data_IF_024940540145
#
_entry.id   IF_024940540145
#
_cell.length_a   1.000
_cell.length_b   1.000
_cell.length_c   1.000
_cell.angle_alpha   90.00
_cell.angle_beta   90.00
_cell.angle_gamma   90.00
#
_symmetry.space_group_name_H-M   'P 1'
#
loop_
_entity.id
_entity.type
_entity.pdbx_description
1 polymer ?
#
# COMPACT_ATOMS: atom_id res chain seq x y z
N UNK A 1 -8.10 26.56 -5.17
CA UNK A 1 -8.01 26.55 -3.56
C UNK A 1 -7.65 25.15 -3.63
N UNK A 2 -6.70 24.89 -2.78
CA UNK A 2 -5.97 23.77 -2.32
C UNK A 2 -6.62 22.93 -1.40
N UNK A 3 -6.50 21.48 -2.01
CA UNK A 3 -7.64 20.48 -0.56
C UNK A 3 -6.24 19.86 -0.01
N UNK A 4 -6.73 20.02 1.50
CA UNK A 4 -5.79 19.41 2.36
C UNK A 4 -6.37 18.21 2.75
N UNK A 5 -5.91 16.45 2.16
CA UNK A 5 -6.86 15.45 2.91
C UNK A 5 -5.89 14.72 3.60
N UNK A 6 -6.17 14.98 5.08
CA UNK A 6 -5.63 14.02 6.05
C UNK A 6 -5.71 12.32 6.25
N UNK A 7 -5.88 11.72 6.75
CA UNK A 7 -5.98 10.79 7.87
C UNK A 7 -7.20 10.19 7.83
N UNK A 8 -8.27 11.24 7.93
CA UNK A 8 -9.70 11.04 8.20
C UNK A 8 -10.13 10.87 7.07
N UNK A 9 -9.61 11.02 5.91
CA UNK A 9 -10.31 10.10 4.71
C UNK A 9 -10.48 9.13 4.43
N UNK A 10 -10.19 8.36 5.25
CA UNK A 10 -9.91 6.72 4.99
C UNK A 10 -11.36 6.21 5.47
N UNK A 11 -12.00 6.62 5.84
CA UNK A 11 -13.30 6.38 6.30
C UNK A 11 -14.56 6.37 4.79
N UNK A 12 -14.00 7.60 3.88
CA UNK A 12 -14.93 7.61 3.18
C UNK A 12 -14.01 6.58 1.77
N UNK A 13 -12.96 5.37 2.23
CA UNK A 13 -12.56 4.83 0.78
C UNK A 13 -12.98 3.43 0.95
N UNK A 14 -12.93 3.14 -0.52
CA UNK A 14 -13.52 1.90 -0.47
C UNK A 14 -12.42 1.02 -1.46
N UNK A 15 -11.62 -0.36 -1.05
CA UNK A 15 -11.00 -1.29 -1.80
C UNK A 15 -11.14 -1.16 -3.24
N UNK A 16 -12.76 -1.86 -3.40
CA UNK A 16 -12.83 -2.08 -4.95
C UNK A 16 -13.08 -0.66 -5.81
N UNK A 17 -13.62 0.33 -5.16
CA UNK A 17 -13.52 1.41 -6.14
C UNK A 17 -11.97 2.03 -6.29
N UNK A 18 -11.29 1.76 -5.33
CA UNK A 18 -9.83 1.52 -5.77
C UNK A 18 -9.70 1.26 -6.79
N UNK A 19 -9.79 -0.06 -6.99
CA UNK A 19 -8.35 -0.69 -7.64
C UNK A 19 -9.39 -0.48 -9.22
N UNK A 20 -10.53 -0.23 -9.20
CA UNK A 20 -11.16 0.49 -10.51
C UNK A 20 -10.49 1.28 -10.81
N UNK A 21 -10.25 2.32 -9.92
CA UNK A 21 -9.88 4.09 -10.31
C UNK A 21 -8.06 3.37 -10.39
N UNK A 22 -7.43 2.41 -10.27
CA UNK A 22 -6.12 1.81 -10.71
C UNK A 22 -6.17 1.53 -11.67
N UNK A 23 -7.06 0.57 -12.37
CA UNK A 23 -7.80 -0.23 -13.61
C UNK A 23 -7.45 1.30 -14.55
N UNK A 24 -8.42 1.99 -14.29
CA UNK A 24 -8.53 3.05 -15.63
C UNK A 24 -7.50 3.99 -15.47
N UNK A 25 -6.75 3.97 -14.34
CA UNK A 25 -5.79 4.61 -14.56
C UNK A 25 -4.08 3.99 -15.60
N UNK A 26 -4.28 2.99 -15.79
CA UNK A 26 -3.27 2.15 -16.36
C UNK A 26 -4.21 1.80 -18.01
N UNK A 27 -4.97 2.75 -18.32
CA UNK A 27 -5.33 2.54 -19.74
C UNK A 27 -4.93 4.02 -20.18
N UNK A 28 -4.47 4.94 -19.45
CA UNK A 28 -4.27 6.19 -19.56
C UNK A 28 -2.51 6.02 -20.08
N UNK A 29 -2.30 7.11 -20.96
CA UNK A 29 -0.82 7.05 -21.34
C UNK A 29 0.02 7.09 -20.41
N UNK A 30 1.36 6.20 -20.49
CA UNK A 30 2.60 6.13 -19.64
C UNK A 30 3.03 7.45 -19.11
N UNK A 31 2.89 7.10 -17.57
CA UNK A 31 3.52 8.27 -16.90
C UNK A 31 4.79 8.37 -17.36
N UNK A 32 5.66 9.71 -17.65
CA UNK A 32 6.47 10.23 -17.30
C UNK A 32 7.17 10.13 -15.69
N UNK A 33 8.30 9.54 -15.31
CA UNK A 33 8.77 9.65 -14.08
C UNK A 33 10.05 9.44 -13.70
N UNK A 34 10.39 10.72 -12.73
CA UNK A 34 11.57 10.72 -11.65
C UNK A 34 11.29 10.59 -10.70
N UNK A 35 12.80 10.28 -10.07
CA UNK A 35 13.15 9.82 -9.02
C UNK A 35 14.64 11.30 -8.86
N UNK A 36 14.36 11.07 -7.38
CA UNK A 36 15.17 11.77 -6.70
C UNK A 36 15.90 11.57 -5.44
N UNK A 37 16.99 11.12 -4.67
CA UNK A 37 18.12 10.60 -4.00
C UNK A 37 18.82 11.68 -3.09
N UNK A 38 18.62 12.03 -1.44
CA UNK A 38 19.28 12.60 -1.13
C UNK A 38 19.79 11.58 0.02
N UNK A 39 21.10 11.82 0.23
CA UNK A 39 21.49 10.83 1.53
C UNK A 39 22.05 11.58 2.42
N UNK A 40 22.44 11.85 3.80
CA UNK A 40 22.87 12.14 5.31
C UNK A 40 23.19 11.07 6.18
N UNK A 41 24.60 10.16 6.06
CA UNK A 41 24.41 9.18 6.88
C UNK A 41 23.71 7.94 6.40
N UNK A 42 22.65 7.71 7.52
CA UNK A 42 21.77 6.55 7.12
C UNK A 42 20.58 6.99 6.83
N UNK A 43 20.26 8.46 6.58
CA UNK A 43 18.74 8.97 6.58
C UNK A 43 19.26 9.33 5.12
N UNK A 44 17.73 8.75 4.57
CA UNK A 44 17.83 9.03 3.11
C UNK A 44 16.40 9.79 2.57
N UNK A 45 16.27 11.05 1.88
CA UNK A 45 15.08 11.64 1.15
C UNK A 45 14.76 10.72 -0.20
N UNK A 46 13.33 10.37 0.07
CA UNK A 46 13.24 10.12 -1.73
C UNK A 46 11.76 11.13 -2.27
N UNK A 47 12.35 11.46 -3.26
CA UNK A 47 11.09 12.16 -4.00
C UNK A 47 11.15 11.46 -5.09
N UNK A 48 9.56 11.09 -5.40
CA UNK A 48 9.35 10.74 -6.76
C UNK A 48 8.00 12.10 -7.41
N UNK A 49 8.55 11.90 -8.56
CA UNK A 49 7.64 12.82 -9.55
C UNK A 49 7.01 12.00 -10.45
N UNK A 50 5.80 11.81 -10.96
CA UNK A 50 4.81 10.89 -12.03
C UNK A 50 4.05 11.58 -12.96
N UNK A 51 3.97 12.48 -13.60
CA UNK A 51 3.02 12.84 -14.99
C UNK A 51 2.44 11.70 -15.71
N UNK A 52 1.69 11.76 -16.01
CA UNK A 52 0.40 11.01 -16.48
C UNK A 52 -0.58 12.36 -17.42
N UNK A 53 -0.65 12.08 -18.64
CA UNK A 53 -1.16 13.25 -19.45
C UNK A 53 -2.22 13.02 -19.20
N UNK A 54 -3.35 13.81 -19.30
CA UNK A 54 -4.82 13.96 -19.01
C UNK A 54 -5.25 13.46 -17.63
N UNK A 55 -4.11 13.33 -16.75
CA UNK A 55 -4.46 13.11 -15.21
C UNK A 55 -4.17 14.21 -14.13
N UNK A 56 -2.76 14.61 -14.41
CA UNK A 56 -2.24 15.88 -13.46
C UNK A 56 -0.73 15.05 -12.88
N UNK A 57 -0.31 15.11 -12.43
CA UNK A 57 1.45 15.19 -11.70
C UNK A 57 0.94 14.84 -10.05
N UNK A 58 1.59 13.90 -9.73
CA UNK A 58 1.86 13.42 -8.05
C UNK A 58 3.43 13.49 -7.75
N UNK A 59 3.95 14.32 -6.62
CA UNK A 59 5.17 14.34 -6.22
C UNK A 59 4.59 13.66 -5.30
N UNK A 60 5.79 12.52 -4.88
CA UNK A 60 5.33 11.56 -3.20
C UNK A 60 6.97 12.04 -2.94
N UNK A 61 6.82 12.54 -1.47
CA UNK A 61 8.25 13.06 -1.12
C UNK A 61 8.23 11.77 0.31
N UNK A 62 9.10 11.15 0.37
CA UNK A 62 9.59 10.15 1.67
C UNK A 62 10.88 10.32 2.18
N UNK A 63 10.97 10.24 3.55
CA UNK A 63 12.30 10.53 4.64
C UNK A 63 11.72 9.03 4.85
N UNK A 64 13.42 8.77 5.14
CA UNK A 64 13.46 7.37 5.74
C UNK A 64 14.89 7.67 7.14
N UNK A 65 14.23 7.67 8.08
CA UNK A 65 15.26 7.85 9.38
C UNK A 65 15.21 7.44 10.62
N UNK A 66 16.39 5.76 9.94
CA UNK A 66 16.42 4.40 10.74
C UNK A 66 16.56 5.12 12.65
N UNK A 67 17.25 6.00 13.06
CA UNK A 67 17.94 6.64 14.08
C UNK A 67 16.17 7.00 14.96
N UNK A 68 14.94 7.19 14.50
CA UNK A 68 14.04 7.78 15.02
C UNK A 68 13.24 6.82 16.09
N UNK A 69 13.68 5.68 15.94
CA UNK A 69 13.02 4.69 16.92
C UNK A 69 13.56 5.13 18.00
N UNK A 70 14.80 5.42 18.62
CA UNK A 70 15.27 5.94 19.49
C UNK A 70 14.31 6.86 20.36
N UNK A 71 13.61 7.65 19.78
CA UNK A 71 13.10 8.89 20.13
C UNK A 71 11.41 8.26 19.92
N UNK A 72 10.95 7.14 19.93
CA UNK A 72 9.53 6.91 19.65
C UNK A 72 8.69 7.38 18.00
N UNK A 73 9.51 8.15 17.46
CA UNK A 73 9.30 8.04 16.36
C UNK A 73 9.01 7.44 15.15
N UNK A 74 8.16 7.26 14.07
CA UNK A 74 7.93 6.83 12.68
C UNK A 74 9.99 6.88 11.71
N UNK A 75 10.26 5.72 11.77
CA UNK A 75 11.10 5.91 10.96
C UNK A 75 11.19 6.15 9.22
N UNK A 76 9.33 5.99 8.99
CA UNK A 76 9.43 6.42 7.32
C UNK A 76 8.17 7.57 7.70
N UNK A 77 8.20 8.27 7.01
CA UNK A 77 7.52 9.98 7.27
C UNK A 77 7.03 10.37 5.85
N UNK A 78 6.46 11.56 5.10
CA UNK A 78 6.92 11.93 3.95
C UNK A 78 5.15 13.07 4.01
N UNK A 79 5.24 13.28 2.55
CA UNK A 79 3.90 13.95 2.39
C UNK A 79 3.73 13.38 0.60
N UNK A 80 2.43 13.39 -0.04
CA UNK A 80 2.05 13.95 -1.68
C UNK A 80 1.39 15.13 -1.90
N UNK A 81 2.19 15.40 -2.79
CA UNK A 81 1.36 16.54 -3.64
C UNK A 81 0.82 16.47 -5.13
N UNK A 82 -0.71 17.01 -5.35
CA UNK A 82 -1.08 16.35 -6.69
C UNK A 82 -0.87 17.69 -6.98
N UNK A 83 -0.96 17.81 -8.34
CA UNK A 83 -1.45 19.02 -9.36
C UNK A 83 -2.05 18.65 -10.85
N UNK A 84 -2.77 20.32 -11.12
CA UNK A 84 -3.46 20.20 -12.22
C UNK A 84 -2.60 20.03 -13.69
N UNK A 85 -3.12 19.17 -14.43
CA UNK A 85 -2.54 18.63 -15.66
C UNK A 85 -1.90 19.89 -16.47
N UNK A 86 -3.33 20.55 -16.85
CA UNK A 86 -3.03 21.61 -17.99
C UNK A 86 -2.63 23.25 -17.34
N UNK A 87 -3.07 23.30 -15.93
CA UNK A 87 -1.82 24.61 -15.05
C UNK A 87 -0.93 24.52 -14.24
N UNK A 88 -0.38 22.69 -13.88
CA UNK A 88 0.29 22.65 -12.65
C UNK A 88 0.56 23.48 -11.76
N UNK A 89 -0.66 23.89 -11.26
CA UNK A 89 -1.46 24.49 -9.93
C UNK A 89 -1.02 23.40 -9.18
N UNK A 90 -0.86 23.98 -7.26
CA UNK A 90 -1.22 22.78 -6.68
C UNK A 90 -2.25 22.70 -5.91
N UNK A 91 -3.14 21.69 -6.54
CA UNK A 91 -4.58 21.18 -6.20
C UNK A 91 -5.08 20.62 -5.04
N UNK A 92 -4.08 19.28 -4.86
CA UNK A 92 -4.21 18.83 -3.21
C UNK A 92 -2.76 18.65 -2.51
N UNK A 93 -3.05 18.94 -1.49
CA UNK A 93 -1.91 18.27 -0.49
C UNK A 93 -2.43 16.51 0.52
N UNK A 94 -1.83 15.25 0.55
CA UNK A 94 -2.36 14.73 1.09
C UNK A 94 -1.49 13.92 2.41
N UNK A 95 -1.89 13.69 2.99
CA UNK A 95 -2.08 12.43 3.90
C UNK A 95 -0.27 11.06 3.36
N UNK A 96 1.03 11.02 4.05
CA UNK A 96 1.34 10.11 3.51
C UNK A 96 1.21 8.78 3.67
N UNK A 97 0.20 8.48 5.25
CA UNK A 97 0.29 6.98 5.03
C UNK A 97 -0.55 6.43 4.95
N UNK A 98 -1.95 7.72 4.47
CA UNK A 98 -2.67 7.55 3.65
C UNK A 98 -2.87 6.89 2.26
N UNK A 99 -2.29 7.22 1.43
CA UNK A 99 -1.35 6.72 0.37
C UNK A 99 -0.78 5.84 0.16
N UNK A 100 -0.14 5.91 1.34
CA UNK A 100 1.05 4.51 0.94
C UNK A 100 0.00 3.38 1.77
N UNK A 101 -0.80 3.11 2.27
CA UNK A 101 -1.26 2.25 3.37
C UNK A 101 -1.98 1.86 1.72
N UNK A 102 -2.90 2.94 0.95
CA UNK A 102 -4.28 2.33 -0.07
C UNK A 102 -3.53 2.09 -1.08
N UNK A 103 -2.46 3.29 -1.18
CA UNK A 103 -1.56 2.64 -3.03
C UNK A 103 -1.26 1.52 -2.94
N UNK A 104 -0.51 0.80 -1.81
CA UNK A 104 0.42 -0.36 -1.83
C UNK A 104 -0.66 -1.51 -1.42
N UNK A 105 -1.68 -1.47 -0.91
CA UNK A 105 -2.30 -2.68 -0.80
C UNK A 105 -3.14 -3.06 -2.34
N UNK A 106 -3.79 -1.60 -2.40
CA UNK A 106 -4.90 -1.58 -3.81
C UNK A 106 -4.17 -2.32 -4.40
N UNK A 107 -2.97 -1.70 -4.77
CA UNK A 107 -1.59 -2.16 -6.35
C UNK A 107 -2.28 -4.02 -6.49
N UNK A 108 -1.21 -4.30 -5.20
CA UNK A 108 -1.35 -5.60 -4.53
C UNK A 108 -2.99 -6.30 -4.93
N UNK A 109 -3.80 -6.08 -4.88
CA UNK A 109 -5.44 -6.54 -4.75
C UNK A 109 -5.69 -6.38 -5.80
N UNK A 110 -5.33 -5.01 -6.69
CA UNK A 110 -5.56 -5.45 -8.20
C UNK A 110 -4.64 -6.26 -9.09
N UNK A 111 -3.65 -6.30 -8.82
CA UNK A 111 -2.86 -7.43 -9.16
C UNK A 111 -3.25 -9.41 -9.31
N UNK A 112 -3.94 -9.02 -8.13
CA UNK A 112 -4.22 -10.92 -7.62
C UNK A 112 -5.86 -10.48 -7.88
N UNK A 113 -6.72 -10.05 -7.95
CA UNK A 113 -7.98 -9.35 -8.86
C UNK A 113 -7.68 -10.30 -10.67
N UNK A 114 -6.62 -9.47 -11.06
CA UNK A 114 -6.12 -10.26 -12.37
C UNK A 114 -5.49 -11.33 -12.51
N UNK A 115 -5.12 -12.26 -11.68
CA UNK A 115 -3.79 -13.01 -12.18
C UNK A 115 -4.55 -14.56 -11.02
N UNK A 116 -5.13 -14.12 -10.13
CA UNK A 116 -5.83 -15.48 -8.91
C UNK A 116 -5.94 -16.13 -10.02
N UNK A 117 -6.16 -17.65 -9.20
CA UNK A 117 -6.89 -18.73 -9.96
C UNK A 117 -8.68 -18.64 -9.46
N UNK A 118 -9.50 -19.47 -10.55
CA UNK A 118 -10.76 -19.12 -10.51
C UNK A 118 -11.12 -19.06 -9.31
N UNK A 119 -10.68 -20.18 -8.47
CA UNK A 119 -11.50 -20.43 -6.60
C UNK A 119 -9.92 -20.05 -6.01
N UNK A 120 -10.31 -18.82 -4.98
CA UNK A 120 -9.36 -19.00 -4.03
C UNK A 120 -9.95 -19.15 -2.41
N UNK A 121 -9.21 -20.33 -2.09
CA UNK A 121 -9.71 -20.09 -0.42
C UNK A 121 -8.74 -20.19 0.22
N UNK A 122 -6.92 -20.02 -0.26
CA UNK A 122 -6.07 -19.60 1.41
C UNK A 122 -5.84 -18.70 0.63
N UNK A 123 -5.18 -17.35 1.17
CA UNK A 123 -4.55 -16.29 0.76
C UNK A 123 -2.95 -16.46 2.05
N UNK A 124 -1.91 -16.42 1.88
CA UNK A 124 -0.45 -16.68 2.94
C UNK A 124 -0.48 -15.40 2.82
N UNK A 125 -0.31 -14.46 3.96
CA UNK A 125 0.77 -13.59 4.07
C UNK A 125 1.66 -13.48 5.06
N UNK A 126 2.97 -13.53 4.05
CA UNK A 126 4.21 -13.59 4.39
C UNK A 126 4.78 -12.14 5.04
N UNK A 127 4.79 -12.02 6.00
CA UNK A 127 4.86 -10.89 7.34
C UNK A 127 4.04 -10.61 7.86
N UNK A 128 3.99 -9.86 9.27
CA UNK A 128 3.35 -9.51 10.13
C UNK A 128 3.19 -7.77 10.60
N UNK A 129 3.39 -6.99 9.27
CA UNK A 129 3.90 -5.80 9.70
C UNK A 129 2.15 -4.34 9.27
N UNK A 130 2.41 -3.58 9.26
CA UNK A 130 1.45 -2.63 8.64
C UNK A 130 0.87 -2.90 7.41
N UNK A 131 1.62 -3.14 6.75
CA UNK A 131 1.38 -3.42 5.12
C UNK A 131 0.74 -4.91 5.14
N UNK A 132 0.87 -5.70 6.33
CA UNK A 132 0.18 -7.24 6.11
C UNK A 132 -1.19 -7.05 7.14
N UNK A 133 -1.62 -5.94 7.50
CA UNK A 133 -3.05 -5.82 7.89
C UNK A 133 -3.57 -4.50 6.95
N UNK A 134 -3.15 -4.46 5.94
CA UNK A 134 -3.55 -3.11 4.94
C UNK A 134 -3.84 -4.37 3.86
N UNK A 135 -3.26 -5.29 3.47
CA UNK A 135 -3.50 -6.43 2.67
C UNK A 135 -4.18 -7.09 2.96
N UNK A 136 -4.63 -7.67 4.13
CA UNK A 136 -5.67 -8.40 4.60
C UNK A 136 -7.06 -8.19 4.46
N UNK A 137 -6.96 -6.56 4.60
CA UNK A 137 -8.63 -5.40 4.85
C UNK A 137 -8.77 -5.59 3.08
N UNK A 138 -7.96 -5.18 2.17
CA UNK A 138 -7.87 -4.68 0.67
C UNK A 138 -8.76 -6.39 0.25
N UNK A 139 -7.51 -7.53 0.56
CA UNK A 139 -8.11 -8.77 0.09
C UNK A 139 -9.05 -9.46 0.34
N UNK A 140 -9.52 -9.16 1.87
CA UNK A 140 -10.63 -9.43 2.24
C UNK A 140 -12.20 -8.61 1.78
N UNK A 141 -12.10 -7.55 0.98
CA UNK A 141 -12.72 -6.84 0.22
C UNK A 141 -13.58 -7.59 -0.75
N UNK A 142 -12.59 -8.25 -1.14
CA UNK A 142 -12.28 -8.92 -3.01
C UNK A 142 -13.26 -10.45 -2.72
N UNK A 143 -12.04 -10.78 -2.14
CA UNK A 143 -12.26 -12.50 -1.80
C UNK A 143 -12.95 -12.79 -0.26
N UNK A 144 -14.43 -12.44 -0.66
CA UNK A 144 -15.32 -12.58 0.67
C UNK A 144 -15.15 -13.84 1.20
N UNK A 145 -14.88 -15.12 0.44
CA UNK A 145 -14.81 -16.45 1.18
C UNK A 145 -13.64 -16.92 1.50
N UNK A 146 -12.51 -16.30 1.05
CA UNK A 146 -11.31 -16.96 1.49
C UNK A 146 -10.96 -16.64 2.87
N UNK A 147 -10.24 -17.89 3.57
CA UNK A 147 -9.17 -17.24 4.61
C UNK A 147 -8.01 -17.05 4.21
N UNK A 148 -7.07 -16.61 5.72
CA UNK A 148 -6.21 -15.86 5.37
C UNK A 148 -5.00 -16.83 6.99
N UNK A 149 -4.24 -17.24 5.86
CA UNK A 149 -2.39 -17.70 6.49
C UNK A 149 -1.48 -16.89 6.93
N UNK A 150 -1.24 -16.58 7.94
CA UNK A 150 0.15 -15.42 8.43
C UNK A 150 1.26 -16.09 8.58
N UNK A 151 1.96 -16.01 8.06
CA UNK A 151 3.53 -16.82 8.87
C UNK A 151 4.26 -15.37 8.81
N UNK A 152 4.88 -15.21 9.90
CA UNK A 152 6.51 -14.60 9.93
C UNK A 152 7.79 -15.07 11.28
N UNK A 153 8.86 -14.46 10.50
CA UNK A 153 10.06 -14.67 11.85
C UNK A 153 9.75 -14.88 12.86
N UNK A 154 9.10 -14.09 13.47
CA UNK A 154 8.79 -13.67 14.78
C UNK A 154 7.46 -14.38 15.27
N UNK A 155 7.51 -15.41 15.63
CA UNK A 155 5.87 -16.38 15.64
C UNK A 155 4.56 -15.73 16.23
N UNK A 156 5.12 -14.86 17.33
CA UNK A 156 4.29 -13.83 18.19
C UNK A 156 3.41 -12.54 17.65
N UNK A 157 4.44 -12.25 16.65
CA UNK A 157 3.55 -10.90 15.67
C UNK A 157 2.71 -11.66 14.77
N UNK A 158 2.80 -12.97 14.23
CA UNK A 158 1.71 -13.04 13.47
C UNK A 158 0.85 -13.75 14.13
N UNK A 159 0.81 -14.28 15.88
CA UNK A 159 -0.52 -14.75 16.34
C UNK A 159 -1.20 -13.52 16.67
N UNK A 160 -0.27 -12.43 17.13
CA UNK A 160 -1.22 -11.02 17.34
C UNK A 160 -2.03 -10.77 16.43
N UNK A 161 -2.20 -10.99 14.79
CA UNK A 161 -2.89 -10.78 13.91
C UNK A 161 -3.58 -11.92 13.98
N UNK A 162 -4.07 -12.98 14.67
CA UNK A 162 -5.00 -13.76 14.75
C UNK A 162 -6.46 -13.14 14.70
N UNK A 163 -7.37 -13.81 13.95
CA UNK A 163 -8.42 -13.25 14.14
C UNK A 163 -9.84 -14.37 13.28
N UNK A 164 -10.78 -14.21 13.50
CA UNK A 164 -11.75 -15.14 13.05
C UNK A 164 -11.71 -16.02 11.08
N UNK A 165 -11.14 -14.58 10.72
CA UNK A 165 -10.56 -15.48 8.79
C UNK A 165 -8.93 -15.28 8.89
N UNK A 166 -8.00 -15.03 9.99
CA UNK A 166 -6.90 -14.93 10.03
C UNK A 166 -6.25 -16.43 10.78
N UNK A 167 -5.64 -17.32 10.52
CA UNK A 167 -4.56 -18.24 10.85
C UNK A 167 -3.02 -18.08 11.22
N UNK A 168 -2.52 -17.88 11.85
CA UNK A 168 -1.69 -17.97 12.24
C UNK A 168 -0.60 -19.33 11.62
N UNK A 169 0.87 -19.55 10.97
CA UNK A 169 1.64 -20.59 10.20
C UNK A 169 2.86 -20.36 11.07
N UNK A 170 3.38 -21.47 10.89
CA UNK A 170 4.44 -22.03 12.14
C UNK A 170 5.44 -22.59 10.87
N UNK A 171 5.14 -23.31 9.82
CA UNK A 171 5.86 -24.05 8.76
C UNK A 171 5.67 -23.02 7.30
N UNK A 172 6.72 -22.36 7.22
CA UNK A 172 6.64 -21.47 5.74
C UNK A 172 6.59 -22.38 4.73
N UNK A 173 6.73 -23.25 4.46
CA UNK A 173 6.97 -24.19 3.87
C UNK A 173 5.87 -25.38 3.24
N UNK A 174 5.25 -25.48 4.34
CA UNK A 174 3.99 -25.58 4.39
C UNK A 174 2.64 -24.71 3.98
N UNK A 175 2.83 -24.05 4.36
CA UNK A 175 1.95 -22.31 4.56
C UNK A 175 1.54 -22.22 2.92
N UNK A 176 3.07 -22.06 2.52
CA UNK A 176 3.39 -21.85 0.68
C UNK A 176 2.69 -22.98 0.00
N UNK A 177 3.06 -24.39 0.36
CA UNK A 177 2.00 -25.17 -0.88
C UNK A 177 0.72 -25.57 -0.23
N UNK A 178 0.26 -25.13 0.61
CA UNK A 178 -1.01 -24.84 0.72
C UNK A 178 -2.13 -23.21 0.57
N UNK A 179 -1.06 -22.45 0.20
CA UNK A 179 -1.96 -20.80 -0.56
C UNK A 179 -2.36 -21.18 -2.17
N UNK A 180 -3.26 -20.61 -2.60
CA UNK A 180 -3.83 -20.00 -3.93
C UNK A 180 -3.20 -19.07 -4.38
N UNK A 181 -3.06 -18.04 -3.54
CA UNK A 181 -2.37 -16.56 -3.20
C UNK A 181 -1.15 -16.42 -2.39
N UNK A 182 -0.12 -15.61 -2.25
CA UNK A 182 0.90 -15.28 -1.69
C UNK A 182 1.41 -14.02 -1.65
#
# INVERSE_FOLDING_TARGET
>A
MTLSIGWEAEEKLDWIALTEALEAGHLLPRAEIQDSFLYRGTDTVLSRAAWIDGLGIAVKTATIFPGNAAYDLPNIGGGVSLFEDVSGQLSAMLDFRLVTKWKTAGDSLLSAIKLAPPKVETILIVGAGTVARSVINAYAAYFTDASFAIWNRTAEKAEAMAGERVSPRYDLRTAVAEADII
#
